data_IF_082185221606
#
_entry.id   IF_082185221606
#
_cell.length_a   1.000
_cell.length_b   1.000
_cell.length_c   1.000
_cell.angle_alpha   90.00
_cell.angle_beta   90.00
_cell.angle_gamma   90.00
#
_symmetry.space_group_name_H-M   'P 1'
#
loop_
_entity.id
_entity.type
_entity.pdbx_description
1 polymer ?
#
# COMPACT_ATOMS: atom_id res chain seq x y z
N UNK A 1 -18.74 23.95 -16.73
CA UNK A 1 -20.29 23.92 -15.88
C UNK A 1 -19.87 24.24 -14.41
N UNK A 2 -21.16 24.44 -14.22
CA UNK A 2 -21.50 25.16 -13.25
C UNK A 2 -22.54 24.46 -12.12
N UNK A 3 -21.82 24.41 -10.90
CA UNK A 3 -22.56 23.35 -9.72
C UNK A 3 -22.25 24.60 -8.50
N UNK A 4 -23.64 25.17 -8.49
CA UNK A 4 -23.99 26.11 -7.12
C UNK A 4 -22.80 27.23 -7.47
N UNK A 5 -21.70 27.39 -6.23
CA UNK A 5 -20.84 28.23 -6.48
C UNK A 5 -19.30 27.21 -6.95
N UNK A 6 -19.61 26.53 -7.43
CA UNK A 6 -18.36 25.77 -8.24
C UNK A 6 -18.33 26.03 -10.05
N UNK A 7 -17.41 26.33 -10.43
CA UNK A 7 -16.93 25.76 -11.90
C UNK A 7 -16.56 25.12 -12.06
N UNK A 8 -16.80 24.34 -12.55
CA UNK A 8 -16.27 22.72 -13.37
C UNK A 8 -15.80 22.80 -14.47
N UNK A 9 -14.32 22.97 -14.89
CA UNK A 9 -13.43 23.62 -15.88
C UNK A 9 -12.80 22.43 -16.71
N UNK A 10 -11.65 22.43 -17.13
CA UNK A 10 -11.54 21.41 -18.05
C UNK A 10 -11.24 19.82 -17.03
N UNK A 11 -11.28 18.89 -18.56
CA UNK A 11 -11.39 17.42 -17.28
C UNK A 11 -9.44 17.32 -16.98
N UNK A 12 -9.03 16.49 -16.44
CA UNK A 12 -7.97 16.78 -15.76
C UNK A 12 -7.52 14.57 -15.48
N UNK A 13 -8.47 14.05 -15.43
CA UNK A 13 -8.48 12.95 -15.38
C UNK A 13 -9.89 12.07 -15.49
N UNK A 14 -9.67 10.62 -16.00
CA UNK A 14 -10.68 9.80 -15.65
C UNK A 14 -10.50 8.42 -15.22
N UNK A 15 -11.01 7.92 -14.18
CA UNK A 15 -11.05 7.33 -12.94
C UNK A 15 -12.03 6.24 -13.40
N UNK A 16 -12.36 5.10 -12.65
CA UNK A 16 -13.37 4.30 -12.42
C UNK A 16 -14.52 4.47 -12.79
N UNK A 17 -14.55 4.95 -11.50
CA UNK A 17 -15.95 5.53 -11.13
C UNK A 17 -16.72 6.83 -11.35
N UNK A 18 -15.61 7.33 -12.81
CA UNK A 18 -16.54 8.79 -13.35
C UNK A 18 -15.15 9.54 -13.34
N UNK A 19 -15.29 11.17 -14.20
CA UNK A 19 -14.40 11.83 -14.46
C UNK A 19 -13.94 13.62 -13.48
N UNK A 20 -12.64 13.25 -13.45
CA UNK A 20 -12.29 14.54 -12.49
C UNK A 20 -12.00 15.57 -13.51
N UNK A 21 -12.58 16.64 -12.73
CA UNK A 21 -12.35 17.87 -13.14
C UNK A 21 -11.36 19.07 -12.52
N UNK A 22 -10.86 20.08 -12.88
CA UNK A 22 -10.49 21.13 -12.43
C UNK A 22 -11.29 21.87 -12.20
N UNK A 23 -11.58 22.47 -10.72
CA UNK A 23 -12.90 23.20 -10.50
C UNK A 23 -12.29 24.45 -9.62
N UNK A 24 -12.90 25.67 -10.36
CA UNK A 24 -12.62 26.96 -9.06
C UNK A 24 -13.54 27.08 -8.06
N UNK A 25 -13.81 27.55 -7.03
CA UNK A 25 -14.71 27.99 -6.10
C UNK A 25 -15.23 29.44 -6.14
N UNK A 26 -16.35 30.31 -6.29
CA UNK A 26 -16.48 31.81 -6.39
C UNK A 26 -15.96 32.16 -5.07
N UNK A 27 -15.41 33.48 -5.46
CA UNK A 27 -14.43 33.80 -4.44
C UNK A 27 -13.43 33.35 -3.63
N UNK A 28 -12.84 31.97 -4.01
CA UNK A 28 -11.79 31.40 -3.73
C UNK A 28 -10.40 31.65 -4.43
N UNK A 29 -9.72 32.13 -4.05
CA UNK A 29 -8.19 31.73 -5.52
C UNK A 29 -7.79 30.58 -5.81
N UNK A 30 -7.81 29.30 -4.63
CA UNK A 30 -7.64 28.16 -4.76
C UNK A 30 -8.32 27.07 -5.96
N UNK A 31 -7.52 26.36 -6.68
CA UNK A 31 -8.31 25.34 -7.25
C UNK A 31 -8.65 23.85 -6.46
N UNK A 32 -9.54 23.32 -7.14
CA UNK A 32 -9.97 22.43 -6.54
C UNK A 32 -10.04 21.07 -7.40
N UNK A 33 -9.92 19.86 -7.10
CA UNK A 33 -10.21 18.41 -8.34
C UNK A 33 -12.15 17.97 -7.88
N UNK A 34 -12.69 18.09 -8.93
CA UNK A 34 -13.69 17.13 -8.47
C UNK A 34 -14.09 16.45 -9.15
N UNK A 35 -14.38 14.93 -8.42
CA UNK A 35 -14.77 13.31 -9.03
C UNK A 35 -16.22 13.83 -9.36
N UNK A 36 -16.93 13.82 -10.36
CA UNK A 36 -18.14 13.34 -11.38
C UNK A 36 -18.34 12.01 -11.01
N UNK A 37 -19.61 11.87 -10.85
CA UNK A 37 -20.12 9.80 -10.82
C UNK A 37 -21.21 10.04 -11.23
N UNK A 38 -21.89 9.37 -12.64
CA UNK A 38 -22.75 9.23 -13.19
C UNK A 38 -23.86 8.55 -11.91
N UNK A 39 -25.31 9.13 -11.75
CA UNK A 39 -26.04 8.37 -10.93
C UNK A 39 -26.33 7.04 -11.18
N UNK A 40 -26.26 6.92 -12.85
CA UNK A 40 -26.93 5.74 -13.17
C UNK A 40 -25.81 4.81 -13.03
N UNK A 41 -24.48 4.60 -13.43
CA UNK A 41 -23.58 3.99 -12.62
C UNK A 41 -23.43 3.46 -11.72
N UNK A 42 -23.67 4.04 -10.36
CA UNK A 42 -23.83 3.68 -8.98
C UNK A 42 -24.87 3.39 -8.61
N UNK A 43 -26.29 3.23 -9.02
CA UNK A 43 -27.13 2.91 -8.99
C UNK A 43 -27.79 1.44 -8.76
N UNK A 44 -26.55 0.36 -8.64
CA UNK A 44 -26.31 -0.91 -8.35
C UNK A 44 -25.88 -0.39 -6.72
N UNK A 45 -26.41 -1.03 -5.78
CA UNK A 45 -26.71 -1.68 -4.44
C UNK A 45 -24.80 -1.02 -3.75
N UNK A 46 -23.95 -1.85 -4.76
CA UNK A 46 -22.39 -1.91 -3.96
C UNK A 46 -21.33 -0.62 -4.18
N UNK A 47 -22.01 -0.12 -5.92
CA UNK A 47 -21.15 1.17 -6.10
C UNK A 47 -21.58 2.41 -5.10
N UNK A 48 -23.09 2.34 -5.06
CA UNK A 48 -23.29 3.25 -4.40
C UNK A 48 -22.49 3.29 -2.73
N UNK A 49 -22.07 1.82 -2.16
CA UNK A 49 -21.77 1.65 -0.97
C UNK A 49 -20.45 2.71 -0.49
N UNK A 50 -19.59 2.19 -1.69
CA UNK A 50 -18.08 2.77 -1.81
C UNK A 50 -18.38 4.03 -2.11
N UNK A 51 -19.17 4.90 -2.90
CA UNK A 51 -18.82 6.00 -2.81
C UNK A 51 -19.45 6.74 -1.46
N UNK A 52 -20.59 6.37 -0.67
CA UNK A 52 -20.67 6.84 0.69
C UNK A 52 -19.43 6.45 1.31
N UNK A 53 -18.63 5.49 1.71
CA UNK A 53 -17.54 4.81 2.15
C UNK A 53 -16.48 6.37 2.08
N UNK A 54 -16.25 5.89 0.55
CA UNK A 54 -15.35 7.17 0.07
C UNK A 54 -15.29 8.26 0.94
N UNK A 55 -16.63 9.29 0.88
CA UNK A 55 -16.53 10.75 1.42
C UNK A 55 -16.66 9.83 2.92
N UNK A 56 -17.27 9.12 3.48
CA UNK A 56 -17.47 9.37 5.08
C UNK A 56 -16.09 9.11 5.43
N UNK A 57 -15.13 8.37 4.85
CA UNK A 57 -13.40 8.59 5.16
C UNK A 57 -12.67 9.43 4.56
N UNK A 58 -12.88 10.28 3.78
CA UNK A 58 -12.62 11.65 3.50
C UNK A 58 -12.89 12.23 4.22
N UNK A 59 -14.22 12.75 4.89
CA UNK A 59 -14.04 13.69 6.19
C UNK A 59 -13.92 13.21 6.93
N UNK A 60 -13.13 12.18 7.50
CA UNK A 60 -12.55 12.08 8.97
C UNK A 60 -11.79 11.48 8.73
N UNK A 61 -10.63 11.62 7.86
CA UNK A 61 -9.61 11.85 7.60
C UNK A 61 -8.77 13.20 7.75
N UNK A 62 -8.03 13.64 8.59
CA UNK A 62 -7.04 14.84 8.46
C UNK A 62 -5.50 14.55 8.55
N UNK A 63 -4.93 14.80 7.23
CA UNK A 63 -3.70 14.35 7.27
C UNK A 63 -3.05 15.09 6.28
N UNK A 64 -1.48 15.70 6.32
CA UNK A 64 -0.99 16.74 4.74
C UNK A 64 -0.61 15.79 4.27
N UNK A 65 -0.47 14.47 4.16
CA UNK A 65 -0.12 13.43 2.86
C UNK A 65 -1.73 12.43 2.48
N UNK A 66 -2.46 12.89 3.35
CA UNK A 66 -3.73 12.61 2.68
C UNK A 66 -4.60 13.69 1.81
N UNK A 67 -5.05 12.93 0.51
CA UNK A 67 -6.01 14.19 -0.09
C UNK A 67 -7.30 15.06 0.83
N UNK A 68 -7.10 16.36 1.00
CA UNK A 68 -8.55 16.89 1.51
C UNK A 68 -9.33 17.27 1.03
N UNK A 69 -10.36 17.11 2.04
CA UNK A 69 -12.10 16.98 1.30
C UNK A 69 -12.11 18.18 1.46
N UNK A 70 -13.21 18.59 0.76
CA UNK A 70 -13.92 19.81 0.50
C UNK A 70 -15.43 19.98 0.50
N UNK A 71 -15.69 19.06 -0.27
CA UNK A 71 -17.20 19.43 0.08
C UNK A 71 -18.10 17.47 -1.03
N UNK A 72 -19.45 17.68 -0.72
CA UNK A 72 -19.87 16.42 -1.45
C UNK A 72 -21.13 17.15 -2.19
N UNK A 73 -21.65 17.46 -3.66
CA UNK A 73 -22.83 17.96 -3.80
C UNK A 73 -23.55 16.40 -4.48
N UNK A 74 -24.91 16.67 -4.38
CA UNK A 74 -26.03 15.46 -5.41
C UNK A 74 -26.80 16.26 -6.46
N UNK A 75 -26.67 15.98 -7.88
CA UNK A 75 -27.60 16.49 -8.59
C UNK A 75 -28.83 15.53 -9.38
N UNK A 76 -29.47 15.85 -9.62
CA UNK A 76 -30.68 14.56 -10.35
C UNK A 76 -29.99 13.32 -11.29
N UNK A 77 -28.81 13.86 -11.88
CA UNK A 77 -28.09 12.94 -12.93
C UNK A 77 -26.57 12.69 -12.30
N UNK A 78 -25.91 13.77 -11.09
CA UNK A 78 -24.52 13.28 -10.75
C UNK A 78 -24.58 13.10 -9.26
N UNK A 79 -23.79 12.83 -8.81
CA UNK A 79 -23.09 13.04 -8.01
C UNK A 79 -21.35 14.27 -7.65
N UNK A 80 -21.03 14.51 -7.28
CA UNK A 80 -19.65 15.08 -6.89
C UNK A 80 -19.30 15.34 -5.43
N UNK A 81 -17.68 14.67 -6.14
CA UNK A 81 -17.34 15.12 -4.62
C UNK A 81 -15.61 15.72 -5.07
N UNK A 82 -15.94 17.24 -3.90
CA UNK A 82 -14.52 18.24 -4.25
C UNK A 82 -13.60 17.69 -3.12
N UNK A 83 -11.95 17.82 -3.44
CA UNK A 83 -10.85 17.96 -3.29
C UNK A 83 -10.06 18.75 -3.35
N UNK A 84 -9.05 18.57 -2.64
CA UNK A 84 -8.13 20.05 -2.68
C UNK A 84 -7.28 19.24 -4.27
N UNK A 85 -7.22 19.92 -5.18
CA UNK A 85 -6.24 20.18 -6.27
C UNK A 85 -4.88 20.05 -6.12
N UNK A 86 -4.23 18.44 -6.84
CA UNK A 86 -2.40 18.29 -6.63
C UNK A 86 -2.18 18.54 -8.06
N UNK A 87 -1.08 19.81 -8.03
CA UNK A 87 -0.67 20.33 -9.52
C UNK A 87 0.48 19.47 -10.21
N UNK A 88 0.97 18.13 -9.56
CA UNK A 88 2.38 17.74 -9.54
C UNK A 88 2.06 16.32 -10.57
N UNK A 89 0.43 15.61 -10.56
CA UNK A 89 0.21 14.96 -10.91
C UNK A 89 0.08 13.28 -10.17
N UNK A 90 0.41 12.27 -11.18
CA UNK A 90 0.22 11.24 -10.29
C UNK A 90 2.08 10.48 -10.21
N UNK A 91 2.41 10.23 -9.51
CA UNK A 91 3.39 9.80 -8.92
C UNK A 91 4.10 8.00 -10.07
N UNK A 92 3.04 7.57 -10.19
CA UNK A 92 3.40 6.40 -11.50
C UNK A 92 4.32 7.57 -12.87
N UNK A 93 3.20 8.26 -13.12
CA UNK A 93 3.55 8.82 -14.51
C UNK A 93 5.46 9.78 -14.21
N UNK A 94 5.37 9.95 -12.99
CA UNK A 94 6.86 11.22 -12.95
C UNK A 94 7.96 9.80 -12.48
N UNK A 95 7.30 8.12 -12.19
CA UNK A 95 8.35 7.96 -12.23
C UNK A 95 8.36 7.37 -14.10
N UNK A 96 7.50 7.22 -14.61
CA UNK A 96 7.63 7.18 -16.26
C UNK A 96 8.72 8.09 -16.70
N UNK A 97 8.14 9.44 -16.73
CA UNK A 97 9.30 10.17 -16.84
C UNK A 97 10.40 10.66 -16.56
N UNK A 98 10.98 10.02 -14.94
CA UNK A 98 11.94 9.97 -14.55
C UNK A 98 12.71 8.95 -15.25
N UNK A 99 12.71 7.88 -15.82
CA UNK A 99 12.91 6.99 -16.36
C UNK A 99 13.54 7.32 -17.55
N UNK A 100 12.41 7.91 -18.24
CA UNK A 100 12.75 8.29 -19.35
C UNK A 100 13.92 9.69 -20.06
N UNK A 101 13.75 10.11 -18.99
CA UNK A 101 14.55 11.38 -18.73
C UNK A 101 16.22 10.82 -18.21
N UNK A 102 16.33 9.71 -17.19
CA UNK A 102 17.74 9.65 -16.84
C UNK A 102 18.27 8.46 -17.24
N UNK A 103 17.30 7.73 -17.80
CA UNK A 103 17.50 5.92 -17.69
C UNK A 103 17.92 5.24 -17.09
N UNK A 104 16.68 5.62 -15.78
CA UNK A 104 16.99 4.54 -14.29
C UNK A 104 15.57 5.28 -14.08
N UNK A 105 15.14 3.92 -12.89
CA UNK A 105 14.69 4.11 -11.94
C UNK A 105 14.43 5.01 -10.79
N UNK A 106 13.87 5.87 -10.11
CA UNK A 106 14.45 6.80 -8.51
C UNK A 106 15.44 6.45 -8.14
N UNK A 107 16.48 7.48 -7.50
CA UNK A 107 17.43 7.26 -6.62
C UNK A 107 16.56 7.05 -5.14
N UNK A 108 17.29 6.42 -4.73
CA UNK A 108 17.13 6.12 -2.99
C UNK A 108 16.91 7.15 -2.18
N UNK A 109 17.24 8.59 -2.73
CA UNK A 109 16.71 9.82 -2.05
C UNK A 109 15.72 10.22 -1.88
N UNK A 110 15.19 9.87 -3.47
CA UNK A 110 14.12 10.40 -3.86
C UNK A 110 12.64 9.10 -3.32
N UNK A 111 13.27 7.91 -3.12
CA UNK A 111 12.14 7.49 -2.54
C UNK A 111 12.13 7.52 -0.82
N UNK A 112 13.33 7.38 -0.23
CA UNK A 112 13.52 8.10 1.27
C UNK A 112 12.22 9.34 1.41
N UNK A 113 12.58 10.23 0.53
CA UNK A 113 11.39 11.34 0.90
C UNK A 113 10.64 10.79 0.42
N UNK A 114 9.67 9.90 -0.16
CA UNK A 114 8.33 10.18 -0.81
C UNK A 114 7.99 8.50 0.44
N UNK A 115 8.96 7.45 0.53
CA UNK A 115 8.55 6.99 1.52
C UNK A 115 8.24 7.08 3.00
N UNK A 116 9.19 8.20 3.42
CA UNK A 116 8.80 9.05 4.45
C UNK A 116 7.14 9.59 4.54
N UNK A 117 6.61 9.74 3.48
CA UNK A 117 5.42 10.58 3.79
C UNK A 117 4.56 9.72 3.54
N UNK A 118 4.66 8.87 2.79
CA UNK A 118 4.13 7.76 2.78
C UNK A 118 3.76 6.68 3.75
N UNK A 119 4.68 6.02 4.36
CA UNK A 119 4.76 4.80 6.02
C UNK A 119 4.05 6.61 6.97
N UNK A 120 4.35 7.65 7.42
CA UNK A 120 3.42 8.60 8.23
C UNK A 120 2.18 8.78 7.82
N UNK A 121 1.70 8.82 6.66
CA UNK A 121 0.11 8.69 6.73
C UNK A 121 -0.34 7.37 6.64
N UNK A 122 0.25 6.66 6.68
CA UNK A 122 -0.13 5.14 6.37
C UNK A 122 -0.41 4.52 8.33
N UNK A 123 0.70 5.40 8.76
CA UNK A 123 0.74 4.97 10.46
C UNK A 123 -0.68 6.18 10.87
N UNK A 124 -1.18 7.03 10.92
CA UNK A 124 -2.27 7.34 10.82
C UNK A 124 -3.85 7.04 10.44
N UNK A 125 -3.21 6.38 9.45
CA UNK A 125 -4.69 5.59 8.44
C UNK A 125 -4.67 4.35 9.54
N UNK A 126 -4.09 3.80 9.87
CA UNK A 126 -3.73 2.26 10.57
C UNK A 126 -4.44 2.80 11.94
N UNK A 127 -3.77 3.59 12.88
CA UNK A 127 -4.30 4.24 14.02
C UNK A 127 -5.39 4.40 14.19
N UNK A 128 -6.00 5.03 13.09
CA UNK A 128 -7.45 5.25 12.68
C UNK A 128 -8.37 3.79 12.88
N UNK A 129 -7.82 2.38 12.25
CA UNK A 129 -8.40 1.36 11.81
C UNK A 129 -8.60 1.54 10.56
N UNK A 130 -8.58 2.20 10.06
CA UNK A 130 -8.69 1.96 8.24
C UNK A 130 -7.65 1.18 8.12
N UNK A 131 -7.94 0.21 6.58
CA UNK A 131 -7.39 -0.20 5.29
C UNK A 131 -7.58 0.06 4.40
N UNK A 132 -6.85 0.87 3.56
CA UNK A 132 -6.54 1.43 2.48
C UNK A 132 -7.28 0.35 1.14
N UNK A 133 -6.92 -0.43 1.02
CA UNK A 133 -6.56 -1.64 0.44
C UNK A 133 -6.17 -1.16 -1.68
N UNK A 134 -6.41 -0.05 -1.71
CA UNK A 134 -5.42 -0.09 -3.49
C UNK A 134 -4.73 1.24 -3.36
N UNK A 135 -3.65 0.63 -3.17
CA UNK A 135 -2.41 1.10 -2.85
C UNK A 135 -1.78 1.32 -3.88
N UNK A 136 -1.07 1.70 -5.13
CA UNK A 136 -0.62 1.80 -6.39
C UNK A 136 -0.25 3.26 -6.66
N UNK A 137 0.68 3.62 -7.45
CA UNK A 137 1.47 4.34 -7.67
C UNK A 137 0.65 5.60 -8.38
N UNK A 138 -0.43 5.05 -9.35
CA UNK A 138 -1.57 6.19 -9.86
C UNK A 138 -2.43 6.64 -8.50
N UNK A 139 -2.47 5.84 -7.23
CA UNK A 139 -3.66 6.68 -6.06
C UNK A 139 -2.65 7.26 -5.36
N UNK A 140 -1.21 7.99 -5.25
CA UNK A 140 -0.18 8.88 -5.07
C UNK A 140 -0.14 9.88 -5.88
N UNK A 141 -0.79 11.08 -5.39
CA UNK A 141 -0.78 12.34 -6.55
C UNK A 141 0.58 13.31 -6.08
N UNK A 142 1.36 13.74 -6.41
CA UNK A 142 2.85 14.63 -6.13
C UNK A 142 1.51 16.44 -6.09
N UNK A 143 2.16 17.04 -5.31
CA UNK A 143 1.78 18.33 -5.04
C UNK A 143 3.13 18.98 -4.71
N UNK A 144 3.10 20.01 -5.40
CA UNK A 144 4.66 21.12 -5.21
C UNK A 144 3.88 22.91 -4.73
N UNK A 145 4.19 23.39 -3.61
CA UNK A 145 4.08 24.15 -3.43
C UNK A 145 4.34 25.57 -4.33
N UNK A 146 5.16 25.33 -5.11
CA UNK A 146 5.44 26.64 -6.11
C UNK A 146 5.70 26.04 -7.70
N UNK A 147 5.38 26.42 -8.48
CA UNK A 147 5.39 26.46 -9.82
C UNK A 147 6.68 26.19 -10.75
N UNK A 148 7.70 26.93 -10.04
CA UNK A 148 9.11 26.59 -10.10
C UNK A 148 9.70 25.29 -9.82
N UNK A 149 9.68 25.08 -8.79
CA UNK A 149 10.02 23.44 -8.32
C UNK A 149 9.32 22.51 -9.01
N UNK A 150 8.03 22.71 -9.68
CA UNK A 150 6.99 21.50 -10.26
C UNK A 150 7.70 21.63 -11.76
N UNK A 151 8.10 22.95 -12.51
CA UNK A 151 8.20 22.95 -13.88
C UNK A 151 9.77 22.57 -13.94
N UNK A 152 10.39 22.62 -13.00
CA UNK A 152 12.04 21.76 -13.12
C UNK A 152 11.83 20.61 -12.63
N UNK A 153 10.76 19.68 -12.34
CA UNK A 153 10.53 18.75 -11.86
C UNK A 153 11.33 18.16 -10.52
N UNK A 154 11.62 18.99 -9.40
CA UNK A 154 12.44 18.67 -8.01
C UNK A 154 11.78 17.55 -7.19
N UNK A 155 11.42 16.77 -7.47
CA UNK A 155 10.95 15.79 -6.94
C UNK A 155 10.97 15.65 -5.26
N UNK A 156 12.29 16.46 -4.97
CA UNK A 156 12.57 16.84 -3.44
C UNK A 156 11.81 17.89 -2.71
N UNK A 157 10.74 18.18 -3.66
CA UNK A 157 9.82 19.52 -3.22
C UNK A 157 8.64 19.18 -3.28
N UNK A 158 8.48 18.16 -3.72
CA UNK A 158 7.04 17.34 -4.30
C UNK A 158 6.52 16.79 -2.52
N UNK A 159 4.96 17.34 -2.58
CA UNK A 159 4.64 16.69 -1.37
C UNK A 159 3.67 15.70 -2.06
N UNK A 160 3.30 14.19 -1.00
CA UNK A 160 2.66 12.98 -1.80
C UNK A 160 1.13 13.36 -0.99
N UNK A 161 -0.12 13.31 -2.02
CA UNK A 161 -0.86 13.36 -1.57
C UNK A 161 -1.42 11.51 -1.61
N UNK A 162 -2.38 11.05 -1.11
CA UNK A 162 -2.87 9.58 -1.15
C UNK A 162 -4.23 9.98 -1.55
N UNK A 163 -4.81 9.36 -2.48
CA UNK A 163 -5.88 9.54 -3.09
C UNK A 163 -6.99 8.05 -3.00
N UNK A 164 -8.20 7.88 -3.31
CA UNK A 164 -9.02 6.93 -3.91
C UNK A 164 -9.09 6.03 -2.79
N UNK A 165 -10.57 6.38 -1.36
CA UNK A 165 -10.70 5.81 -0.61
C UNK A 165 -11.70 4.73 -0.77
N UNK A 166 -12.35 4.72 -2.19
CA UNK A 166 -13.58 4.35 -2.58
C UNK A 166 -13.30 2.53 -2.15
N UNK A 167 -12.18 1.71 -1.48
CA UNK A 167 -12.16 0.43 -1.19
C UNK A 167 -11.94 0.15 -0.21
N UNK A 168 -11.63 1.44 0.76
CA UNK A 168 -10.91 1.40 2.02
C UNK A 168 -11.88 1.01 3.03
N UNK A 169 -11.92 0.42 4.32
CA UNK A 169 -12.85 -0.06 5.06
C UNK A 169 -12.26 0.41 6.96
N UNK A 170 -13.05 0.96 7.47
CA UNK A 170 -12.56 0.28 8.92
C UNK A 170 -13.19 -1.37 9.41
N UNK A 171 -11.78 -1.40 10.18
CA UNK A 171 -12.00 -2.59 10.58
C UNK A 171 -12.87 -2.89 11.66
N UNK A 172 -13.57 -4.04 10.94
CA UNK A 172 -15.37 -4.25 12.40
C UNK A 172 -15.39 -6.08 11.35
N UNK A 173 -15.47 -6.50 12.68
CA UNK A 173 -16.30 -8.24 11.67
C UNK A 173 -17.20 -8.17 11.00
N UNK A 174 -18.10 -7.48 10.78
CA UNK A 174 -19.61 -7.47 9.91
C UNK A 174 -18.82 -7.08 8.52
N UNK A 175 -17.60 -6.15 8.15
CA UNK A 175 -17.50 -5.61 6.50
C UNK A 175 -16.57 -6.69 6.09
N UNK A 176 -15.67 -7.70 6.53
CA UNK A 176 -14.67 -8.81 6.27
C UNK A 176 -15.41 -9.49 5.31
N UNK A 177 -16.94 -9.86 5.41
CA UNK A 177 -17.47 -10.98 5.11
C UNK A 177 -17.64 -10.36 3.32
N UNK A 178 -18.11 -9.07 3.34
CA UNK A 178 -18.54 -8.47 1.90
C UNK A 178 -17.30 -8.31 1.08
N UNK A 179 -15.73 -8.12 1.68
CA UNK A 179 -14.86 -7.83 0.93
C UNK A 179 -14.75 -8.42 0.03
N UNK A 180 -14.59 -10.26 0.33
CA UNK A 180 -13.93 -11.26 -0.23
C UNK A 180 -14.63 -11.42 -1.51
N UNK A 181 -15.53 -10.69 -2.09
CA UNK A 181 -16.09 -10.87 -3.34
C UNK A 181 -15.89 -9.86 -4.65
N UNK A 182 -15.09 -8.93 -4.04
CA UNK A 182 -14.69 -7.84 -5.23
C UNK A 182 -13.42 -7.07 -5.49
N UNK A 183 -12.47 -7.67 -4.95
CA UNK A 183 -10.92 -6.59 -5.43
C UNK A 183 -10.17 -7.85 -6.57
N UNK A 184 -9.88 -7.33 -7.27
CA UNK A 184 -9.12 -8.48 -8.35
C UNK A 184 -7.52 -8.33 -8.19
N UNK A 185 -7.06 -7.09 -8.31
CA UNK A 185 -5.63 -6.59 -9.11
C UNK A 185 -4.58 -6.11 -8.30
N UNK A 186 -4.93 -5.46 -6.78
CA UNK A 186 -3.62 -5.58 -5.81
C UNK A 186 -3.62 -6.52 -4.74
N UNK A 187 -3.36 -7.54 -5.25
CA UNK A 187 -3.39 -9.01 -4.80
C UNK A 187 -2.56 -9.33 -3.53
N UNK A 188 -2.43 -9.39 -2.57
CA UNK A 188 -1.54 -10.02 -1.52
C UNK A 188 -1.65 -11.69 -1.10
N UNK A 189 -0.15 -11.79 -1.08
CA UNK A 189 -0.50 -13.17 -1.28
C UNK A 189 -1.36 -14.35 -0.34
N UNK A 190 -1.93 -13.78 1.22
CA UNK A 190 -2.99 -14.00 1.77
C UNK A 190 -4.35 -14.25 0.94
N UNK A 191 -4.67 -12.93 -0.15
CA UNK A 191 -5.99 -12.83 -0.86
C UNK A 191 -6.09 -13.85 -1.64
N UNK A 192 -5.03 -14.28 -2.12
CA UNK A 192 -4.60 -15.92 -3.36
C UNK A 192 -5.08 -16.58 -2.93
N UNK A 193 -4.60 -17.11 -1.41
CA UNK A 193 -4.88 -18.58 -0.87
C UNK A 193 -6.39 -18.33 -0.58
N UNK A 194 -6.99 -17.53 0.09
CA UNK A 194 -8.29 -16.97 0.00
C UNK A 194 -9.21 -17.22 -0.96
N UNK A 195 -8.67 -16.90 -1.89
CA UNK A 195 -9.53 -17.29 -3.29
C UNK A 195 -9.51 -18.74 -3.76
N UNK A 196 -8.45 -19.49 -3.43
CA UNK A 196 -8.37 -20.47 -3.65
C UNK A 196 -9.12 -21.92 -2.32
N UNK A 197 -9.20 -21.34 -1.45
CA UNK A 197 -10.14 -21.91 -0.60
C UNK A 197 -11.45 -21.57 -0.73
N UNK A 198 -12.16 -20.51 -0.98
CA UNK A 198 -13.50 -19.99 -1.50
C UNK A 198 -13.92 -20.86 -3.24
N UNK A 199 -13.09 -21.09 -3.87
CA UNK A 199 -13.13 -21.61 -5.05
C UNK A 199 -13.54 -23.21 -4.68
N UNK A 200 -12.85 -23.49 -3.59
CA UNK A 200 -13.00 -25.06 -3.20
C UNK A 200 -13.91 -25.22 -2.04
N UNK A 201 -15.07 -24.55 -2.17
CA UNK A 201 -16.21 -24.66 -0.94
C UNK A 201 -15.83 -25.09 0.70
N UNK A 202 -14.83 -24.50 0.84
CA UNK A 202 -14.37 -24.72 2.42
C UNK A 202 -14.82 -23.71 2.56
N UNK A 203 -15.62 -23.90 4.31
CA UNK A 203 -15.93 -22.74 4.76
C UNK A 203 -14.67 -22.28 5.41
N UNK A 204 -14.70 -20.40 5.31
CA UNK A 204 -13.87 -19.45 5.67
C UNK A 204 -13.71 -19.20 7.26
N UNK A 205 -12.80 -20.09 7.41
CA UNK A 205 -12.66 -20.22 9.58
C UNK A 205 -11.51 -18.30 9.40
N UNK A 206 -12.21 -17.31 10.07
CA UNK A 206 -11.92 -15.96 10.51
C UNK A 206 -10.39 -15.88 9.76
N UNK A 207 -10.67 -14.79 8.34
CA UNK A 207 -9.44 -14.22 8.64
C UNK A 207 -9.24 -13.07 9.29
N UNK A 208 -8.02 -12.53 9.78
CA UNK A 208 -7.57 -11.51 10.14
C UNK A 208 -7.09 -10.56 9.25
N UNK A 209 -8.22 -9.72 8.32
CA UNK A 209 -7.72 -8.39 7.36
C UNK A 209 -7.34 -7.48 8.05
N UNK A 210 -5.82 -7.37 8.43
CA UNK A 210 -5.20 -6.09 9.25
C UNK A 210 -4.40 -5.19 8.33
N UNK A 211 -3.99 -4.17 8.62
CA UNK A 211 -3.01 -3.28 8.22
C UNK A 211 -2.26 -3.88 7.07
N UNK A 212 -1.49 -4.96 7.52
CA UNK A 212 -0.47 -5.44 7.27
C UNK A 212 -0.64 -6.17 5.66
N UNK A 213 -2.11 -6.19 5.04
CA UNK A 213 -2.57 -6.24 3.46
C UNK A 213 -1.95 -4.49 2.73
N UNK A 214 -1.96 -3.35 3.99
CA UNK A 214 -1.17 -1.91 2.98
C UNK A 214 0.23 -2.38 2.87
N UNK A 215 0.80 -2.84 3.98
CA UNK A 215 1.95 -2.55 4.25
C UNK A 215 2.58 -4.01 3.16
N UNK A 216 2.34 -4.86 3.04
CA UNK A 216 2.32 -5.18 1.85
C UNK A 216 2.06 -4.44 0.29
N UNK A 217 1.32 -4.02 -0.07
CA UNK A 217 0.98 -3.32 -1.33
C UNK A 217 2.05 -1.94 -1.01
N UNK A 218 2.51 -1.49 -0.02
CA UNK A 218 3.86 -0.42 0.06
C UNK A 218 5.08 -1.01 -0.49
N UNK A 219 5.34 -2.07 0.49
CA UNK A 219 6.39 -2.64 -0.25
C UNK A 219 6.17 -2.83 -1.97
N UNK A 220 5.18 -3.08 -2.81
CA UNK A 220 5.11 -3.42 -4.23
C UNK A 220 5.63 -2.29 -4.69
N UNK A 221 4.73 -0.73 -4.16
CA UNK A 221 5.33 0.55 -4.70
C UNK A 221 6.61 0.69 -4.37
N UNK A 222 7.23 0.57 -3.51
CA UNK A 222 8.55 1.26 -2.92
C UNK A 222 9.64 0.08 -4.18
N UNK A 223 8.95 -1.24 -3.96
CA UNK A 223 9.84 -2.52 -5.20
C UNK A 223 9.70 -1.65 -6.74
N UNK A 224 8.24 -1.35 -7.33
CA UNK A 224 8.38 -0.55 -8.43
C UNK A 224 8.58 0.78 -8.66
N UNK A 225 9.22 1.95 -7.62
CA UNK A 225 10.37 3.05 -7.22
C UNK A 225 11.62 2.69 -7.50
N UNK A 226 12.08 1.38 -6.88
CA UNK A 226 13.28 1.07 -6.52
C UNK A 226 13.97 0.60 -8.09
N UNK A 227 13.13 -0.64 -8.90
CA UNK A 227 13.46 -1.21 -9.91
C UNK A 227 12.73 -0.71 -11.14
N UNK A 228 11.99 0.32 -11.38
CA UNK A 228 11.20 0.70 -12.46
C UNK A 228 9.74 -0.28 -13.08
N UNK A 229 10.04 -1.59 -12.38
CA UNK A 229 9.31 -2.14 -12.42
C UNK A 229 8.12 -3.10 -11.63
N UNK A 230 7.36 -3.61 -11.76
CA UNK A 230 6.24 -4.52 -10.72
C UNK A 230 6.94 -5.72 -10.51
N UNK A 231 6.38 -5.70 -9.23
CA UNK A 231 7.43 -7.31 -8.29
C UNK A 231 6.98 -8.21 -8.98
N UNK A 232 5.21 -8.24 -9.35
CA UNK A 232 4.94 -9.63 -10.15
C UNK A 232 4.10 -8.91 -11.07
N UNK A 233 5.33 -9.42 -12.35
CA UNK A 233 4.16 -8.99 -13.72
C UNK A 233 3.95 -10.12 -14.72
N UNK A 234 2.36 -10.33 -14.98
CA UNK A 234 1.89 -11.31 -15.77
C UNK A 234 0.38 -10.38 -16.75
N UNK A 235 0.26 -10.96 -17.85
CA UNK A 235 -0.82 -10.43 -18.54
C UNK A 235 -2.03 -11.63 -18.00
N UNK A 236 -1.92 -12.21 -17.61
CA UNK A 236 -3.27 -12.90 -17.10
C UNK A 236 -2.73 -13.41 -15.33
N UNK A 237 -4.47 -13.28 -14.51
CA UNK A 237 -4.34 -13.50 -13.49
C UNK A 237 -4.04 -14.89 -12.50
N UNK A 238 -3.91 -15.59 -13.13
CA UNK A 238 -4.16 -17.39 -13.04
C UNK A 238 -2.17 -17.73 -13.08
N UNK A 239 -1.08 -16.73 -14.03
CA UNK A 239 0.25 -16.93 -13.94
C UNK A 239 0.75 -15.98 -12.49
N UNK A 240 -0.29 -14.52 -12.46
CA UNK A 240 -0.13 -13.72 -11.25
C UNK A 240 -0.02 -14.20 -10.25
N UNK A 241 -1.48 -15.09 -10.18
CA UNK A 241 -1.51 -15.81 -9.14
C UNK A 241 -0.07 -17.11 -8.56
N UNK A 242 0.35 -17.80 -9.66
CA UNK A 242 1.52 -18.30 -9.86
C UNK A 242 2.58 -17.92 -9.19
N UNK A 243 2.48 -16.54 -9.74
CA UNK A 243 4.20 -15.95 -9.52
C UNK A 243 4.23 -15.56 -7.74
N UNK A 244 2.88 -14.76 -7.73
CA UNK A 244 2.80 -14.52 -5.70
C UNK A 244 2.89 -15.79 -5.47
N UNK A 245 2.11 -16.77 -5.76
CA UNK A 245 2.54 -18.06 -4.22
C UNK A 245 4.07 -19.28 -4.82
N UNK A 246 4.68 -18.75 -5.61
CA UNK A 246 6.08 -18.90 -5.95
C UNK A 246 7.16 -18.21 -5.28
N UNK A 247 6.38 -16.76 -5.09
CA UNK A 247 7.01 -15.61 -3.83
C UNK A 247 8.62 -15.23 -4.27
N UNK A 248 8.49 -15.47 -5.65
CA UNK A 248 10.03 -15.24 -5.83
C UNK A 248 10.16 -14.36 -6.56
N UNK A 249 10.92 -13.30 -6.25
CA UNK A 249 11.21 -12.07 -6.95
C UNK A 249 13.06 -11.93 -6.74
N UNK A 250 13.59 -10.73 -7.69
CA UNK A 250 14.58 -9.99 -7.72
C UNK A 250 15.08 -8.79 -7.46
N UNK A 251 16.51 -8.56 -7.59
CA UNK A 251 16.70 -7.08 -7.20
C UNK A 251 18.04 -6.99 -7.02
N UNK A 252 18.44 -5.44 -7.89
CA UNK A 252 20.06 -5.57 -8.50
C UNK A 252 20.94 -5.52 -6.76
N UNK A 253 22.35 -5.77 -7.23
CA UNK A 253 22.89 -5.85 -5.99
C UNK A 253 23.19 -3.85 -6.12
N UNK A 254 23.15 -3.24 -6.62
CA UNK A 254 23.56 -1.86 -6.51
C UNK A 254 22.57 -1.50 -5.57
N UNK A 255 21.33 -1.52 -5.42
CA UNK A 255 21.00 -1.11 -4.01
C UNK A 255 22.00 -1.24 -2.57
N UNK A 256 21.31 -0.50 -1.86
CA UNK A 256 21.69 -0.33 -0.06
C UNK A 256 21.40 -1.67 0.36
N UNK A 257 21.96 -2.07 1.36
CA UNK A 257 21.44 -2.78 2.69
C UNK A 257 19.98 -2.02 2.61
N UNK A 258 20.14 -0.96 3.63
CA UNK A 258 18.68 -0.40 3.87
C UNK A 258 17.61 -0.30 3.39
N UNK A 259 17.76 -0.20 2.09
CA UNK A 259 17.25 -0.16 1.43
C UNK A 259 16.20 -1.71 0.82
N UNK A 260 17.12 -3.01 0.90
CA UNK A 260 16.93 -4.17 0.78
C UNK A 260 16.39 -4.34 1.72
N UNK A 261 16.51 -4.29 3.40
CA UNK A 261 16.25 -4.54 4.48
C UNK A 261 14.46 -3.75 4.81
N UNK A 262 14.16 -2.72 4.07
CA UNK A 262 13.21 -2.07 4.28
C UNK A 262 12.44 -2.57 3.36
N UNK A 263 12.52 -3.05 2.21
CA UNK A 263 11.98 -3.82 1.34
C UNK A 263 11.47 -4.95 1.69
N UNK A 264 12.31 -5.82 2.39
CA UNK A 264 12.11 -7.20 3.38
C UNK A 264 10.81 -6.85 3.96
N UNK A 265 11.31 -5.55 5.06
CA UNK A 265 10.34 -6.01 6.07
C UNK A 265 8.33 -5.72 5.92
N UNK A 266 8.75 -5.28 4.48
CA UNK A 266 7.20 -4.94 3.88
C UNK A 266 7.12 -6.18 3.17
N UNK A 267 7.65 -6.99 1.98
CA UNK A 267 7.64 -7.85 1.35
C UNK A 267 7.68 -9.24 1.79
N UNK A 268 6.82 -9.25 2.60
CA UNK A 268 6.85 -10.84 3.58
C UNK A 268 5.58 -11.52 3.16
N UNK A 269 5.56 -12.76 3.06
CA UNK A 269 4.73 -14.08 2.42
C UNK A 269 3.50 -13.98 3.85
N UNK A 270 4.13 -14.32 5.16
CA UNK A 270 3.83 -14.23 6.36
C UNK A 270 2.73 -12.56 6.64
N UNK A 271 1.86 -12.18 7.06
CA UNK A 271 1.84 -11.05 7.10
C UNK A 271 2.13 -10.92 8.76
N UNK A 272 2.25 -11.90 9.70
CA UNK A 272 3.04 -11.66 10.58
C UNK A 272 4.15 -11.26 11.21
N UNK A 273 4.67 -11.16 10.08
CA UNK A 273 6.29 -11.10 9.67
C UNK A 273 6.56 -9.80 9.22
N UNK A 274 5.82 -9.09 9.07
CA UNK A 274 5.66 -7.64 8.00
C UNK A 274 5.88 -6.66 9.23
N UNK A 275 6.62 -5.96 9.21
CA UNK A 275 6.81 -4.31 10.12
C UNK A 275 5.75 -3.80 10.17
N UNK A 276 5.24 -3.51 10.85
CA UNK A 276 3.83 -2.39 11.34
C UNK A 276 4.40 -1.65 10.67
N UNK A 277 3.65 0.28 10.50
CA UNK A 277 4.01 1.08 9.81
C UNK A 277 4.62 2.19 10.90
N UNK A 278 4.67 1.59 12.24
CA UNK A 278 4.94 2.48 13.60
C UNK A 278 6.56 1.78 13.10
N UNK A 279 7.35 0.40 13.32
CA UNK A 279 8.23 0.02 12.96
C UNK A 279 8.51 0.61 11.85
N UNK A 280 7.86 0.70 10.65
CA UNK A 280 8.60 1.42 9.55
C UNK A 280 9.20 2.59 9.47
N UNK A 281 8.29 3.35 10.25
CA UNK A 281 9.15 4.81 10.58
C UNK A 281 10.16 5.08 10.83
N UNK A 282 10.53 3.45 11.60
CA UNK A 282 11.93 4.25 12.84
C UNK A 282 13.03 3.22 12.23
N UNK A 283 12.72 2.61 10.65
CA UNK A 283 13.55 1.91 9.77
C UNK A 283 14.65 2.48 9.18
N UNK A 284 16.18 2.37 9.23
CA UNK A 284 17.38 2.83 8.99
C UNK A 284 17.26 3.62 7.62
N UNK A 285 16.47 2.54 6.81
CA UNK A 285 16.25 3.33 5.42
C UNK A 285 15.18 4.54 5.50
N UNK A 286 14.73 4.93 5.98
CA UNK A 286 13.60 6.24 6.38
C UNK A 286 14.62 7.07 7.09
N UNK A 287 15.84 7.06 8.40
CA UNK A 287 16.44 7.77 9.18
C UNK A 287 17.87 8.19 9.12
N UNK A 288 18.39 7.21 8.62
CA UNK A 288 19.94 7.43 7.98
C UNK A 288 19.99 8.45 6.95
N UNK A 289 21.05 9.20 6.85
CA UNK A 289 22.08 10.09 5.76
C UNK A 289 22.12 8.97 4.28
N UNK A 290 21.81 9.34 3.67
CA UNK A 290 22.03 7.67 2.52
C UNK A 290 23.11 7.98 2.29
N UNK A 291 24.47 8.77 2.33
CA UNK A 291 25.77 8.61 2.79
C UNK A 291 26.15 7.53 3.61
N UNK A 292 25.74 7.31 4.56
CA UNK A 292 25.41 6.22 5.45
C UNK A 292 25.22 4.93 5.26
N UNK A 293 24.31 4.45 4.08
CA UNK A 293 24.15 3.73 3.93
C UNK A 293 25.32 2.58 3.43
N UNK A 294 25.00 1.10 3.38
CA UNK A 294 25.61 0.30 3.49
C UNK A 294 25.50 -0.57 2.06
N UNK A 295 26.73 -0.82 1.47
CA UNK A 295 26.77 -1.65 0.16
C UNK A 295 26.34 -3.38 0.75
N UNK A 296 25.60 -4.25 -0.29
CA UNK A 296 25.33 -5.08 -0.30
C UNK A 296 26.43 -6.10 0.27
N UNK A 297 26.69 -6.75 1.06
CA UNK A 297 28.34 -7.90 0.76
C UNK A 297 27.59 -9.07 0.00
N UNK A 298 28.50 -8.99 -0.99
CA UNK A 298 28.19 -9.77 -1.92
C UNK A 298 28.88 -11.27 -2.12
N UNK A 299 29.99 -11.11 -1.24
CA UNK A 299 30.60 -12.13 -0.91
C UNK A 299 29.67 -13.54 0.11
N UNK A 300 29.25 -12.83 0.69
CA UNK A 300 27.96 -13.28 1.38
C UNK A 300 26.81 -13.88 0.75
N UNK A 301 26.54 -12.88 0.03
CA UNK A 301 25.25 -13.75 -1.10
C UNK A 301 25.67 -14.22 -2.66
N UNK A 302 26.76 -14.58 -2.69
CA UNK A 302 27.19 -15.27 -3.88
C UNK A 302 26.55 -16.49 -4.20
N UNK A 303 26.07 -17.40 -3.33
CA UNK A 303 24.87 -18.08 -4.22
C UNK A 303 23.79 -18.21 -4.71
N UNK A 304 23.39 -16.75 -4.27
CA UNK A 304 21.99 -16.56 -4.17
C UNK A 304 22.32 -15.17 -5.63
N UNK A 305 22.92 -14.64 -6.45
CA UNK A 305 23.25 -14.02 -7.45
C UNK A 305 23.22 -14.50 -8.28
N UNK A 306 21.93 -14.17 -9.52
CA UNK A 306 22.15 -14.58 -10.94
C UNK A 306 22.42 -13.44 -11.52
N UNK A 307 23.14 -13.16 -12.87
CA UNK A 307 23.65 -12.01 -12.88
C UNK A 307 24.16 -10.78 -12.57
N UNK A 308 23.95 -10.39 -11.38
CA UNK A 308 24.21 -9.10 -10.23
C UNK A 308 22.59 -8.76 -9.83
N UNK A 309 21.74 -9.55 -9.82
CA UNK A 309 20.28 -9.82 -9.02
C UNK A 309 20.58 -10.45 -8.23
N UNK A 310 20.04 -10.33 -6.77
CA UNK A 310 19.67 -11.55 -5.65
C UNK A 310 18.14 -12.00 -6.00
N UNK A 311 17.86 -13.29 -5.90
CA UNK A 311 16.94 -14.12 -5.59
C UNK A 311 16.77 -14.01 -4.49
N UNK A 312 14.93 -13.19 -3.94
CA UNK A 312 14.59 -13.27 -3.08
C UNK A 312 13.10 -14.44 -3.08
N UNK A 313 13.37 -15.41 -1.97
CA UNK A 313 11.91 -15.59 -1.45
C UNK A 313 11.14 -15.44 -0.69
N UNK A 314 10.07 -15.17 -0.81
CA UNK A 314 8.96 -14.51 0.06
C UNK A 314 8.93 -16.12 1.59
N UNK A 315 8.41 -16.90 0.83
CA UNK A 315 8.34 -18.02 1.86
C UNK A 315 9.56 -18.47 2.95
N UNK A 316 11.23 -18.37 2.45
CA UNK A 316 11.65 -18.39 2.84
C UNK A 316 13.00 -17.70 2.96
N UNK A 317 12.75 -16.25 4.05
CA UNK A 317 13.49 -14.79 3.82
C UNK A 317 14.87 -15.37 5.18
N UNK A 318 14.46 -16.38 6.00
CA UNK A 318 15.34 -16.61 6.82
C UNK A 318 16.43 -16.95 6.35
N UNK A 319 16.94 -17.27 5.03
CA UNK A 319 18.43 -17.46 4.98
C UNK A 319 18.92 -16.10 4.28
N UNK A 320 17.94 -14.90 3.68
CA UNK A 320 18.38 -13.44 3.65
C UNK A 320 18.67 -13.00 4.75
N UNK A 321 17.76 -12.74 5.75
CA UNK A 321 17.92 -12.24 7.20
C UNK A 321 18.98 -12.63 7.68
N UNK A 322 19.92 -14.18 7.77
CA UNK A 322 21.03 -14.54 8.26
C UNK A 322 21.85 -14.14 7.85
N UNK A 323 22.19 -13.45 6.22
CA UNK A 323 23.31 -13.07 5.49
C UNK A 323 23.47 -11.84 5.95
N UNK A 324 22.17 -11.17 6.21
CA UNK A 324 22.46 -9.55 6.82
C UNK A 324 22.11 -9.62 8.51
N UNK A 325 21.81 -10.51 8.93
CA UNK A 325 21.88 -10.83 10.00
C UNK A 325 23.17 -10.48 11.66
N UNK A 326 24.20 -10.43 11.12
CA UNK A 326 25.41 -10.32 11.77
C UNK A 326 25.14 -8.86 12.83
N UNK A 327 24.79 -7.78 12.05
CA UNK A 327 23.95 -6.31 13.14
C UNK A 327 22.98 -6.19 13.35
N UNK A 328 22.24 -6.89 12.47
CA UNK A 328 20.05 -6.87 13.01
C UNK A 328 19.74 -7.78 14.04
N UNK A 329 20.64 -8.87 14.80
CA UNK A 329 20.06 -8.93 16.21
C UNK A 329 20.35 -7.54 17.12
N UNK A 330 20.85 -6.85 16.92
CA UNK A 330 21.00 -5.68 17.76
C UNK A 330 19.97 -4.28 17.38
N UNK A 331 19.96 -4.75 16.45
CA UNK A 331 18.57 -3.78 15.75
C UNK A 331 17.24 -4.22 16.28
N UNK A 332 16.87 -5.27 16.46
CA UNK A 332 15.62 -6.15 16.41
C UNK A 332 15.69 -6.43 18.37
N UNK A 333 16.92 -6.75 19.20
CA UNK A 333 16.99 -6.28 20.43
C UNK A 333 16.69 -4.42 20.78
N UNK A 334 17.09 -3.62 19.68
CA UNK A 334 17.16 -2.10 20.17
C UNK A 334 15.37 -1.96 19.87
N UNK A 335 14.65 -3.18 19.24
CA UNK A 335 13.16 -2.30 18.93
C UNK A 335 12.26 -3.16 19.94
N UNK A 336 12.86 -4.26 20.16
CA UNK A 336 12.30 -5.16 21.15
C UNK A 336 12.60 -4.93 22.64
N UNK A 337 13.27 -4.06 22.99
CA UNK A 337 13.86 -3.72 24.64
C UNK A 337 12.26 -3.40 24.93
N UNK A 338 10.76 -3.96 24.99
CA UNK A 338 9.57 -4.14 25.20
C UNK A 338 8.83 -5.01 25.21
N UNK A 339 8.74 -6.06 25.44
CA UNK A 339 7.97 -7.39 25.49
C UNK A 339 7.94 -8.40 24.20
N UNK A 340 8.60 -9.51 24.57
CA UNK A 340 8.46 -10.98 23.92
C UNK A 340 7.65 -11.26 24.73
N UNK A 341 6.44 -11.45 24.39
CA UNK A 341 5.49 -12.91 24.89
C UNK A 341 6.16 -14.29 24.76
N UNK A 342 6.08 -14.88 26.33
CA UNK A 342 7.19 -16.08 25.96
C UNK A 342 6.36 -17.10 24.91
N UNK A 343 7.39 -17.47 24.13
CA UNK A 343 6.42 -18.88 23.19
C UNK A 343 5.59 -19.34 24.16
N UNK A 344 4.85 -19.79 24.13
CA UNK A 344 3.42 -20.87 23.93
C UNK A 344 3.59 -21.95 23.68
N UNK A 345 4.49 -22.67 24.96
CA UNK A 345 4.47 -24.34 25.46
C UNK A 345 3.80 -24.75 24.52
N UNK A 346 4.16 -25.95 23.37
CA UNK A 346 2.92 -26.81 23.00
C UNK A 346 2.56 -27.75 24.28
N UNK A 347 1.91 -27.64 24.70
CA UNK A 347 0.68 -28.32 25.76
C UNK A 347 0.25 -29.75 24.49
N UNK A 348 0.63 -30.55 24.99
CA UNK A 348 0.60 -32.23 24.54
C UNK A 348 -1.06 -32.09 24.23
N UNK A 349 -1.06 -32.76 22.71
CA UNK A 349 -2.26 -33.43 22.62
C UNK A 349 -3.08 -34.66 23.38
N UNK A 350 -2.75 -34.89 24.23
CA UNK A 350 -2.81 -35.94 25.50
C UNK A 350 -4.41 -35.33 26.39
N UNK A 351 -4.84 -34.06 26.39
CA UNK A 351 -5.67 -33.55 26.93
C UNK A 351 -7.17 -34.02 26.34
N UNK A 352 -7.30 -33.80 24.68
CA UNK A 352 -8.01 -34.11 24.20
C UNK A 352 -8.65 -35.49 23.92
N UNK A 353 -8.23 -36.88 24.41
CA UNK A 353 -9.07 -38.04 24.16
C UNK A 353 -9.73 -38.27 25.54
N UNK A 354 -9.53 -37.65 26.70
CA UNK A 354 -10.34 -37.86 27.70
C UNK A 354 -11.75 -37.59 28.21
N UNK A 355 -12.15 -36.30 26.82
CA UNK A 355 -13.88 -36.17 26.87
C UNK A 355 -14.34 -36.89 26.16
N UNK A 356 -14.42 -38.01 25.68
CA UNK A 356 -15.01 -38.67 25.17
C UNK A 356 -15.74 -39.86 25.50
N UNK A 357 -15.72 -40.31 26.70
CA UNK A 357 -16.82 -41.22 27.50
C UNK A 357 -16.78 -40.62 28.80
N UNK A 358 -18.41 -39.77 28.40
CA UNK A 358 -19.25 -40.10 29.52
C UNK A 358 -20.52 -39.90 28.40
N UNK A 359 -21.58 -40.74 28.20
CA UNK A 359 -22.29 -41.10 27.59
C UNK A 359 -23.55 -40.88 28.89
N UNK A 360 -24.48 -40.20 28.89
CA UNK A 360 -25.77 -40.87 30.35
C UNK A 360 -26.31 -41.72 29.50
N UNK A 361 -26.67 -43.02 30.50
CA UNK A 361 -27.07 -43.93 30.63
C UNK A 361 -28.84 -43.20 31.22
N UNK A 362 -29.65 -43.54 30.68
CA UNK A 362 -31.53 -43.31 30.58
C UNK A 362 -32.00 -41.98 30.22
#
# INVERSE_FOLDING_TARGET
>A
MKLENYLLEESIGKGAFGEVYLTSLKDDPKKYATKKILREEVKQSEAMKYLRNEIAILQYLNHPNIVKFKDAKKTKKNFYIIMEYCNGGELSQALKKYIEKYGKPFDEKIIQHFMKQIIDAFKYIHEKKIIHRSIKLDNILLNYENEEDKNNFNLMKADIKIIDFGFACKVSKEYIKEILEESPITIESLLIKEFKEISSNKKIKNYDFNDMTDIFSIGTICYEMLIGKTVFDSENMDELIKKIEEGIYTIPTTLSYEAVSFLNGMLQYDSKKRLTAEQLSKHDFLNKDIKDFHNIDLEKVSKIIDKNELKINLKNNEFIWSIFNADSEKLLNSIEGKQLVNPIEEKDEKECENLKKEEPKK
#
